data_IF_303660165694
#
_entry.id   IF_303660165694
#
_cell.length_a   1.000
_cell.length_b   1.000
_cell.length_c   1.000
_cell.angle_alpha   90.00
_cell.angle_beta   90.00
_cell.angle_gamma   90.00
#
_symmetry.space_group_name_H-M   'P 1'
#
loop_
_entity.id
_entity.type
_entity.pdbx_description
1 polymer ?
#
# COMPACT_ATOMS: atom_id res chain seq x y z
N UNK A 1 16.46 -32.56 -25.02
CA UNK A 1 17.34 -31.75 -24.77
C UNK A 1 16.50 -30.51 -23.91
N UNK A 2 17.36 -30.67 -22.42
CA UNK A 2 16.39 -29.49 -21.41
C UNK A 2 17.11 -28.35 -22.03
N UNK A 3 16.19 -27.53 -22.15
CA UNK A 3 17.06 -26.32 -21.83
C UNK A 3 16.59 -25.30 -20.69
N UNK A 4 17.53 -25.24 -19.45
CA UNK A 4 17.09 -24.84 -18.52
C UNK A 4 18.34 -23.12 -18.70
N UNK A 5 17.50 -22.40 -18.98
CA UNK A 5 17.97 -21.08 -19.17
C UNK A 5 18.45 -21.08 -17.11
N UNK A 6 19.02 -20.66 -16.64
CA UNK A 6 19.46 -20.07 -15.91
C UNK A 6 19.19 -18.55 -16.00
N UNK A 7 18.48 -18.26 -14.81
CA UNK A 7 18.66 -16.59 -15.01
C UNK A 7 19.59 -16.08 -14.25
N UNK A 8 20.08 -14.63 -14.69
CA UNK A 8 20.94 -13.85 -14.17
C UNK A 8 20.90 -14.16 -12.80
N UNK A 9 21.80 -14.08 -12.15
CA UNK A 9 21.51 -13.75 -10.30
C UNK A 9 20.97 -12.09 -10.08
N UNK A 10 19.93 -12.00 -9.45
CA UNK A 10 19.26 -10.50 -9.20
C UNK A 10 20.66 -9.75 -8.74
N UNK A 11 20.73 -8.26 -9.15
CA UNK A 11 21.86 -7.85 -8.48
C UNK A 11 22.07 -7.52 -7.44
N UNK A 12 23.16 -7.17 -6.16
CA UNK A 12 23.26 -7.39 -4.46
C UNK A 12 22.38 -5.99 -4.62
N UNK A 13 21.16 -6.40 -3.32
CA UNK A 13 20.45 -5.55 -2.75
C UNK A 13 21.07 -4.55 -1.92
N UNK A 14 21.32 -3.14 -2.22
CA UNK A 14 21.41 -2.31 -1.92
C UNK A 14 22.31 -1.97 -0.39
N UNK A 15 23.28 -1.59 0.23
CA UNK A 15 23.37 -1.57 1.23
C UNK A 15 22.53 -1.04 1.96
N UNK A 16 22.09 -1.72 3.54
CA UNK A 16 21.20 -1.24 4.21
C UNK A 16 21.29 0.38 4.88
N UNK A 17 20.63 1.17 5.27
CA UNK A 17 21.24 2.39 5.90
C UNK A 17 21.26 1.81 7.43
N UNK A 18 22.66 2.48 7.73
CA UNK A 18 22.70 2.68 8.90
C UNK A 18 22.38 3.26 10.07
N UNK A 19 21.56 4.39 9.96
CA UNK A 19 21.24 5.40 11.20
C UNK A 19 19.85 5.79 10.52
N UNK A 20 19.09 5.88 11.44
CA UNK A 20 18.13 6.66 11.28
C UNK A 20 17.83 7.88 10.19
N UNK A 21 19.01 8.40 10.67
CA UNK A 21 19.25 9.54 9.94
C UNK A 21 19.36 9.63 8.28
N UNK A 22 20.07 8.33 8.07
CA UNK A 22 20.36 7.92 6.50
C UNK A 22 18.98 7.12 6.38
N UNK A 23 17.91 6.77 6.76
CA UNK A 23 16.76 6.15 6.52
C UNK A 23 15.69 7.77 6.00
N UNK A 24 15.57 8.84 6.69
CA UNK A 24 14.82 9.80 6.55
C UNK A 24 15.58 10.70 5.26
N UNK A 25 17.00 10.38 5.08
CA UNK A 25 17.99 11.19 3.96
C UNK A 25 17.35 10.35 2.79
N UNK A 26 16.98 9.17 2.84
CA UNK A 26 17.39 8.40 1.10
C UNK A 26 15.67 8.27 1.31
N UNK A 27 14.61 8.56 2.38
CA UNK A 27 13.35 8.55 1.73
C UNK A 27 12.98 10.36 1.24
N UNK A 28 13.66 11.50 1.97
CA UNK A 28 13.28 13.10 1.39
C UNK A 28 13.79 12.50 -0.04
N UNK A 29 15.16 12.01 -0.33
CA UNK A 29 15.72 11.96 -1.81
C UNK A 29 15.03 11.13 -2.87
N UNK A 30 14.38 9.77 -2.57
CA UNK A 30 13.40 9.34 -3.46
C UNK A 30 12.38 9.87 -3.55
N UNK A 31 11.77 10.51 -2.65
CA UNK A 31 10.36 11.37 -2.82
C UNK A 31 10.02 12.65 -3.63
N UNK A 32 11.29 13.51 -3.35
CA UNK A 32 11.54 14.54 -4.11
C UNK A 32 11.94 14.15 -5.35
N UNK A 33 12.76 12.78 -5.89
CA UNK A 33 12.84 12.37 -7.18
C UNK A 33 11.63 12.65 -7.99
N UNK A 34 10.99 11.40 -7.66
CA UNK A 34 9.69 11.02 -8.08
C UNK A 34 8.52 12.19 -7.69
N UNK A 35 8.27 12.84 -7.12
CA UNK A 35 7.40 14.16 -7.04
C UNK A 35 7.67 14.75 -8.28
N UNK A 36 8.63 15.42 -8.73
CA UNK A 36 9.33 16.14 -9.60
C UNK A 36 9.10 15.86 -10.87
N UNK A 37 9.98 13.94 -10.91
CA UNK A 37 9.38 13.74 -12.59
C UNK A 37 8.08 13.06 -13.04
N UNK A 38 7.23 13.25 -11.71
CA UNK A 38 5.80 13.19 -11.70
C UNK A 38 5.33 14.69 -12.58
N UNK A 39 5.63 15.05 -11.91
CA UNK A 39 5.39 16.64 -12.95
C UNK A 39 5.90 17.07 -14.22
N UNK A 40 7.17 16.15 -14.75
CA UNK A 40 7.64 16.34 -15.46
C UNK A 40 8.79 17.70 -15.75
N UNK A 41 9.38 17.84 -14.30
CA UNK A 41 10.25 18.81 -13.84
C UNK A 41 11.36 18.54 -14.62
N UNK A 42 12.90 19.03 -14.39
CA UNK A 42 14.03 19.31 -14.85
C UNK A 42 14.11 19.63 -14.26
N UNK A 43 15.67 19.62 -13.05
CA UNK A 43 15.97 20.04 -11.58
C UNK A 43 16.07 21.59 -11.95
N UNK A 44 16.49 22.37 -12.93
CA UNK A 44 16.17 23.49 -13.46
C UNK A 44 14.81 24.34 -13.38
N UNK A 45 13.83 23.46 -13.46
CA UNK A 45 12.63 23.84 -13.43
C UNK A 45 12.36 24.12 -12.19
N UNK A 46 12.39 22.79 -11.49
CA UNK A 46 12.31 22.86 -10.16
C UNK A 46 12.72 23.85 -9.32
N UNK A 47 13.92 24.09 -9.52
CA UNK A 47 14.66 25.20 -8.54
C UNK A 47 14.41 26.47 -9.41
N UNK A 48 13.51 27.17 -9.92
CA UNK A 48 12.99 28.47 -10.98
C UNK A 48 11.62 28.11 -9.43
N UNK A 49 10.46 26.89 -9.61
CA UNK A 49 9.42 27.24 -8.91
C UNK A 49 9.53 27.05 -7.57
N UNK A 50 10.93 26.66 -6.99
CA UNK A 50 10.69 26.83 -5.54
C UNK A 50 11.30 27.48 -5.03
N UNK A 51 12.15 28.26 -5.68
CA UNK A 51 13.73 29.26 -5.53
C UNK A 51 14.77 28.44 -4.39
N UNK A 52 14.95 27.43 -4.65
CA UNK A 52 16.16 26.71 -4.42
C UNK A 52 17.12 26.19 -5.10
N UNK A 53 18.51 26.38 -5.12
CA UNK A 53 19.43 25.88 -6.34
C UNK A 53 19.07 24.69 -6.66
N UNK A 54 19.45 24.95 -8.20
CA UNK A 54 19.56 23.36 -9.06
C UNK A 54 20.97 22.53 -8.19
N UNK A 55 21.79 22.93 -7.71
CA UNK A 55 22.83 22.01 -6.95
C UNK A 55 22.67 21.44 -5.74
N UNK A 56 21.71 22.36 -4.71
CA UNK A 56 21.10 21.85 -3.72
C UNK A 56 19.83 20.40 -3.54
N UNK A 57 19.19 20.89 -4.77
CA UNK A 57 18.21 19.55 -5.43
C UNK A 57 18.81 18.65 -5.39
N UNK A 58 19.67 18.73 -6.40
CA UNK A 58 20.62 17.64 -7.41
C UNK A 58 21.45 16.71 -6.02
N UNK A 59 21.85 17.56 -4.73
CA UNK A 59 22.82 16.95 -3.89
C UNK A 59 21.57 15.80 -2.43
N UNK A 60 20.56 16.60 -2.45
CA UNK A 60 19.08 16.52 -2.13
C UNK A 60 18.68 14.75 -2.60
N UNK A 61 18.01 14.78 -4.12
CA UNK A 61 18.15 13.71 -4.90
C UNK A 61 18.95 12.76 -4.69
N UNK A 62 20.21 13.08 -4.54
CA UNK A 62 21.54 12.04 -4.45
C UNK A 62 21.35 11.15 -3.15
N UNK A 63 20.99 11.90 -2.15
CA UNK A 63 20.88 11.31 -1.13
C UNK A 63 21.77 11.85 -0.21
N UNK A 64 22.92 13.06 -0.51
CA UNK A 64 23.90 13.80 -0.15
C UNK A 64 23.76 14.56 1.06
N UNK A 65 22.60 15.03 0.77
CA UNK A 65 22.30 16.35 1.72
C UNK A 65 20.80 16.49 2.23
N UNK A 66 20.75 16.19 3.50
CA UNK A 66 19.14 16.29 4.24
C UNK A 66 18.90 17.67 4.27
N UNK A 67 17.87 17.73 3.69
CA UNK A 67 17.14 19.48 3.87
C UNK A 67 16.54 19.97 5.02
N UNK A 68 17.43 21.51 5.27
CA UNK A 68 16.29 21.72 5.94
C UNK A 68 14.78 22.18 5.98
N UNK A 69 14.10 22.07 7.41
CA UNK A 69 12.26 22.46 7.37
C UNK A 69 12.27 23.31 6.54
N UNK A 70 13.05 24.49 6.79
CA UNK A 70 12.38 25.82 5.64
C UNK A 70 12.80 25.66 4.65
N UNK A 71 14.17 24.24 3.64
CA UNK A 71 14.26 24.47 2.26
C UNK A 71 13.11 23.26 2.31
N UNK A 72 12.93 22.46 2.98
CA UNK A 72 11.51 21.61 2.36
C UNK A 72 10.11 21.91 2.29
N UNK A 73 10.04 22.81 3.27
CA UNK A 73 8.60 23.88 2.78
C UNK A 73 8.78 24.61 1.53
N UNK A 74 9.87 25.15 1.14
CA UNK A 74 10.48 25.23 -0.47
C UNK A 74 9.99 25.00 -1.74
N UNK A 75 10.40 23.72 -1.36
CA UNK A 75 10.30 22.52 -2.69
C UNK A 75 8.90 22.31 -2.31
N UNK A 76 8.16 21.93 -1.60
CA UNK A 76 6.78 21.31 -0.92
C UNK A 76 6.10 22.78 -1.54
N UNK A 77 6.14 24.19 -1.94
CA UNK A 77 5.44 24.64 -1.96
C UNK A 77 5.68 24.75 -3.54
N UNK A 78 6.46 24.57 -4.57
CA UNK A 78 7.06 24.74 -5.42
C UNK A 78 6.35 23.56 -6.21
N UNK A 79 6.27 22.66 -5.76
CA UNK A 79 6.16 20.92 -6.42
C UNK A 79 4.15 20.93 -5.91
N UNK A 80 3.51 21.66 -5.13
CA UNK A 80 1.86 22.52 -4.88
C UNK A 80 1.97 20.83 -4.08
N UNK A 81 2.79 20.39 -3.12
CA UNK A 81 2.64 18.86 -2.22
C UNK A 81 2.69 19.68 -0.62
N UNK A 82 2.09 18.58 0.53
CA UNK A 82 2.34 19.08 1.72
C UNK A 82 3.89 18.66 1.76
N UNK A 83 4.31 18.83 3.30
CA UNK A 83 5.93 18.40 3.62
C UNK A 83 6.00 16.70 4.01
N UNK A 84 4.29 16.84 4.45
CA UNK A 84 4.35 15.06 4.71
C UNK A 84 4.56 14.28 3.20
N UNK A 85 4.80 14.79 2.23
CA UNK A 85 4.74 13.98 1.51
C UNK A 85 5.89 13.92 0.69
N UNK A 86 7.09 14.20 1.64
CA UNK A 86 8.66 13.71 1.65
C UNK A 86 8.72 12.92 2.45
N UNK A 87 8.38 12.73 3.72
CA UNK A 87 8.40 11.29 4.74
C UNK A 87 7.24 10.29 4.49
N UNK A 88 7.05 10.48 3.09
CA UNK A 88 5.80 8.86 3.25
C UNK A 88 7.02 7.98 3.19
N UNK A 89 6.78 6.73 3.85
CA UNK A 89 7.62 5.48 3.57
C UNK A 89 7.07 5.03 2.36
N UNK A 90 8.38 4.93 1.30
CA UNK A 90 7.82 4.35 -0.22
C UNK A 90 6.82 4.54 -0.73
N UNK A 91 7.41 5.66 -2.37
CA UNK A 91 6.37 5.15 -3.31
C UNK A 91 7.10 4.26 -3.98
N UNK A 92 6.16 3.56 -4.58
CA UNK A 92 6.29 2.20 -5.37
C UNK A 92 7.08 2.48 -6.99
N UNK A 93 8.60 1.83 -7.18
CA UNK A 93 8.67 2.31 -8.18
C UNK A 93 9.31 1.04 -8.97
N UNK A 94 8.41 0.73 -10.22
CA UNK A 94 8.71 -0.45 -11.22
C UNK A 94 7.82 -1.90 -10.70
N UNK A 95 9.01 -2.54 -10.09
CA UNK A 95 8.79 -4.02 -9.47
C UNK A 95 9.07 -4.04 -8.17
N UNK A 96 7.87 -4.44 -7.43
CA UNK A 96 8.11 -4.92 -5.85
C UNK A 96 7.62 -6.35 -5.63
N UNK A 97 8.52 -6.93 -5.17
CA UNK A 97 8.24 -8.49 -4.82
C UNK A 97 8.30 -8.58 -3.33
N UNK A 98 7.06 -8.70 -2.73
CA UNK A 98 6.56 -9.00 -1.08
C UNK A 98 6.48 -10.35 -1.03
N UNK A 99 7.36 -11.08 -0.17
CA UNK A 99 7.40 -12.45 -0.11
C UNK A 99 6.41 -12.62 1.26
N UNK A 100 5.83 -13.59 1.19
CA UNK A 100 4.12 -14.34 2.34
C UNK A 100 4.79 -13.99 3.83
N UNK A 101 5.84 -14.24 3.58
CA UNK A 101 6.47 -14.28 5.56
C UNK A 101 6.83 -12.88 5.69
N UNK A 102 7.36 -11.91 4.39
CA UNK A 102 7.37 -10.80 4.93
C UNK A 102 5.81 -9.34 4.87
N UNK A 103 4.74 -10.10 4.68
CA UNK A 103 3.53 -9.94 4.45
C UNK A 103 3.09 -9.41 5.97
N UNK A 104 2.75 -8.03 6.54
CA UNK A 104 2.08 -7.73 7.40
C UNK A 104 0.51 -8.69 7.56
N UNK A 105 0.32 -9.30 8.70
CA UNK A 105 -0.87 -9.91 8.85
C UNK A 105 -1.18 -9.38 10.39
N UNK A 106 -2.88 -9.27 10.30
CA UNK A 106 -4.20 -8.61 11.23
C UNK A 106 -4.69 -10.12 11.68
N UNK A 107 -4.70 -10.48 13.18
CA UNK A 107 -5.31 -12.02 13.41
C UNK A 107 -6.49 -11.23 14.67
N UNK A 108 -7.66 -11.75 14.04
CA UNK A 108 -8.54 -11.27 15.26
C UNK A 108 -8.16 -12.10 16.95
N UNK A 109 -8.62 -11.63 17.84
CA UNK A 109 -8.17 -11.85 19.07
C UNK A 109 -8.24 -13.74 19.59
N UNK A 110 -9.40 -13.89 18.88
CA UNK A 110 -9.25 -16.12 18.86
C UNK A 110 -8.81 -16.48 18.25
N UNK A 111 -7.96 -16.09 17.13
CA UNK A 111 -7.52 -16.54 16.01
C UNK A 111 -8.47 -16.71 14.71
N UNK A 112 -9.82 -16.59 15.09
CA UNK A 112 -10.87 -16.78 13.53
C UNK A 112 -10.50 -16.32 12.61
N UNK A 113 -10.22 -15.50 12.31
CA UNK A 113 -10.01 -14.31 11.29
C UNK A 113 -8.48 -13.94 11.40
N UNK A 114 -7.61 -14.12 9.77
CA UNK A 114 -6.52 -13.51 9.78
C UNK A 114 -6.63 -12.89 8.22
N UNK A 115 -5.81 -11.71 8.15
CA UNK A 115 -6.03 -10.61 6.89
C UNK A 115 -4.75 -10.80 6.41
N UNK A 116 -4.31 -10.80 5.52
CA UNK A 116 -2.68 -10.72 5.25
C UNK A 116 -2.74 -9.73 4.21
N UNK A 117 -1.99 -8.38 4.20
CA UNK A 117 -1.80 -7.54 3.50
C UNK A 117 -0.81 -8.16 2.16
N UNK A 118 -1.13 -8.11 0.90
CA UNK A 118 -0.63 -8.83 -0.21
C UNK A 118 0.39 -7.55 -0.95
N UNK A 119 0.34 -6.19 -0.76
CA UNK A 119 0.84 -5.73 -1.40
C UNK A 119 1.39 -5.09 -0.21
N UNK A 120 2.82 -4.01 -0.10
CA UNK A 120 3.65 -3.15 0.26
C UNK A 120 2.17 -2.00 0.53
N UNK A 121 1.90 -1.65 1.71
CA UNK A 121 1.12 0.01 2.20
C UNK A 121 1.95 1.27 1.07
N UNK A 122 0.83 1.80 0.34
CA UNK A 122 0.77 2.90 -0.36
C UNK A 122 0.21 3.62 0.25
N UNK A 123 0.30 4.99 0.48
CA UNK A 123 -0.77 6.35 0.91
C UNK A 123 -1.26 6.65 -0.37
N UNK A 124 -0.43 6.44 -1.81
CA UNK A 124 -0.82 6.96 -2.94
C UNK A 124 -1.83 5.86 -4.18
N UNK A 125 -2.12 5.43 -3.61
CA UNK A 125 -2.91 3.79 -3.58
C UNK A 125 -4.49 3.97 -3.41
N UNK A 126 -5.59 4.03 -4.48
CA UNK A 126 -6.42 3.69 -3.81
C UNK A 126 -7.17 2.37 -3.69
N UNK A 127 -6.63 1.48 -3.84
CA UNK A 127 -7.46 0.51 -3.19
C UNK A 127 -5.96 -0.28 -2.28
N UNK A 128 -6.16 -1.03 -1.37
CA UNK A 128 -5.79 -2.35 -0.91
C UNK A 128 -6.03 -3.45 -1.14
N UNK A 129 -5.53 -4.76 -0.78
CA UNK A 129 -5.44 -5.80 -1.85
C UNK A 129 -4.79 -6.91 -0.21
N UNK A 130 -6.08 -7.54 -0.15
CA UNK A 130 -5.70 -8.61 0.99
C UNK A 130 -5.83 -10.04 1.06
N UNK A 131 -5.38 -10.86 1.32
CA UNK A 131 -5.85 -12.27 1.61
C UNK A 131 -6.56 -12.72 3.03
N UNK A 132 -7.94 -12.71 2.97
CA UNK A 132 -8.50 -13.30 3.98
C UNK A 132 -8.73 -14.64 4.31
N UNK A 133 -8.75 -15.40 5.52
CA UNK A 133 -9.24 -16.63 6.04
C UNK A 133 -9.88 -16.63 7.14
N UNK A 134 -10.74 -17.60 7.19
CA UNK A 134 -11.43 -17.53 8.38
C UNK A 134 -11.55 -19.20 8.75
N UNK A 135 -11.18 -19.27 10.07
CA UNK A 135 -11.55 -20.93 10.21
C UNK A 135 -12.87 -21.82 9.96
N UNK A 136 -12.81 -22.73 10.38
CA UNK A 136 -13.81 -23.68 10.40
C UNK A 136 -14.98 -22.43 11.78
N UNK A 137 -16.43 -22.30 10.96
CA UNK A 137 -16.93 -22.02 11.70
C UNK A 137 -17.18 -20.55 12.69
N UNK A 138 -15.83 -19.61 11.89
CA UNK A 138 -15.22 -18.68 12.42
C UNK A 138 -15.88 -17.65 11.65
N UNK A 139 -15.98 -16.17 12.09
CA UNK A 139 -16.48 -14.64 11.97
C UNK A 139 -15.64 -13.71 12.50
N UNK A 140 -16.17 -12.63 11.81
CA UNK A 140 -15.34 -11.55 11.85
C UNK A 140 -16.46 -10.37 11.67
N UNK A 141 -16.25 -9.61 12.56
CA UNK A 141 -17.42 -8.27 12.64
C UNK A 141 -16.99 -7.21 12.21
N UNK A 142 -17.06 -6.07 11.35
CA UNK A 142 -16.40 -4.90 11.19
C UNK A 142 -17.78 -3.89 11.38
N UNK A 143 -17.22 -2.80 12.39
CA UNK A 143 -18.06 -1.75 12.34
C UNK A 143 -18.59 -0.91 11.16
N UNK A 144 -18.04 -1.49 10.06
CA UNK A 144 -18.06 -0.30 9.14
C UNK A 144 -16.55 0.53 8.56
N UNK A 145 -16.50 0.93 7.96
CA UNK A 145 -15.65 1.78 6.81
C UNK A 145 -15.71 3.38 7.04
N UNK A 146 -14.70 4.62 6.08
CA UNK A 146 -15.48 5.78 5.67
C UNK A 146 -16.28 5.53 4.78
N UNK A 147 -17.17 6.80 5.14
CA UNK A 147 -18.07 7.08 3.83
C UNK A 147 -17.45 7.19 2.55
N UNK A 148 -18.21 6.15 1.46
CA UNK A 148 -17.95 5.66 0.02
C UNK A 148 -16.94 4.48 -0.26
N UNK A 149 -16.59 3.91 0.99
CA UNK A 149 -15.61 2.74 0.64
C UNK A 149 -16.29 1.93 0.26
N UNK A 150 -15.65 0.56 -0.56
CA UNK A 150 -16.14 -0.43 -1.31
C UNK A 150 -14.95 -1.51 -1.16
N UNK A 151 -15.87 -2.62 -0.61
CA UNK A 151 -15.22 -3.96 -0.65
C UNK A 151 -15.27 -4.83 -2.02
N UNK A 152 -14.52 -5.39 -2.73
CA UNK A 152 -14.73 -6.82 -3.50
C UNK A 152 -14.16 -7.58 -3.25
N UNK A 153 -14.97 -8.81 -2.62
CA UNK A 153 -14.43 -9.88 -2.13
C UNK A 153 -14.82 -11.16 -3.15
N UNK A 154 -14.01 -12.06 -3.46
CA UNK A 154 -14.03 -13.43 -4.40
C UNK A 154 -13.09 -14.34 -3.37
N UNK A 155 -14.10 -15.30 -3.38
CA UNK A 155 -14.00 -16.67 -2.76
C UNK A 155 -12.74 -17.61 -3.26
N UNK A 156 -11.45 -17.72 -2.86
CA UNK A 156 -10.75 -18.42 -3.54
C UNK A 156 -10.81 -20.05 -2.99
N UNK A 157 -11.53 -20.37 -1.42
CA UNK A 157 -11.83 -21.71 -1.22
C UNK A 157 -12.52 -21.66 -0.39
N UNK A 158 -13.49 -22.78 0.10
CA UNK A 158 -14.69 -22.79 0.78
C UNK A 158 -15.96 -22.19 0.34
N UNK A 159 -16.29 -21.71 1.59
CA UNK A 159 -17.60 -21.17 1.30
C UNK A 159 -17.90 -20.10 2.61
N UNK A 160 -18.43 -18.91 2.16
CA UNK A 160 -18.47 -17.65 2.86
C UNK A 160 -19.60 -17.17 2.70
N UNK A 161 -20.04 -16.75 4.22
CA UNK A 161 -21.32 -16.25 4.59
C UNK A 161 -21.37 -14.13 4.32
N UNK A 162 -21.71 -13.52 3.58
CA UNK A 162 -21.31 -12.47 3.90
C UNK A 162 -22.40 -11.36 4.49
N UNK A 163 -22.68 -10.75 5.13
CA UNK A 163 -23.91 -9.61 5.62
C UNK A 163 -23.42 -8.48 5.87
N UNK A 164 -24.17 -7.62 4.93
CA UNK A 164 -24.26 -5.79 5.21
C UNK A 164 -25.98 -5.80 4.91
N UNK A 165 -26.21 -5.04 6.02
CA UNK A 165 -27.22 -4.52 6.33
C UNK A 165 -28.30 -5.57 6.72
N UNK A 166 -27.95 -6.67 7.44
CA UNK A 166 -28.65 -7.38 7.90
C UNK A 166 -29.38 -8.49 6.66
N UNK A 167 -28.87 -8.36 5.44
CA UNK A 167 -28.82 -9.16 4.44
C UNK A 167 -27.55 -9.74 4.71
N UNK A 168 -28.18 -11.41 3.97
CA UNK A 168 -26.85 -12.43 4.18
C UNK A 168 -26.81 -13.25 2.54
N UNK A 169 -25.56 -12.89 1.95
CA UNK A 169 -24.78 -13.79 1.17
C UNK A 169 -24.13 -14.78 0.79
N UNK A 170 -24.93 -16.06 0.86
CA UNK A 170 -23.52 -16.96 0.93
C UNK A 170 -22.83 -17.35 -0.48
N UNK A 171 -21.65 -17.48 -0.59
CA UNK A 171 -20.77 -17.37 -1.70
C UNK A 171 -20.02 -18.45 -1.73
N UNK A 172 -20.04 -19.51 -2.81
CA UNK A 172 -19.34 -20.64 -2.93
C UNK A 172 -18.00 -20.24 -3.88
N UNK A 173 -16.72 -21.44 -3.82
CA UNK A 173 -15.36 -20.87 -3.93
C UNK A 173 -15.60 -20.52 -5.98
N UNK A 174 -15.13 -19.61 -6.18
CA UNK A 174 -15.70 -18.43 -7.42
C UNK A 174 -16.23 -17.71 -7.38
N UNK A 175 -17.41 -17.49 -6.27
CA UNK A 175 -17.83 -16.51 -6.36
C UNK A 175 -17.23 -15.26 -6.06
N UNK A 176 -18.24 -14.15 -5.99
CA UNK A 176 -17.80 -12.67 -5.83
C UNK A 176 -18.80 -11.99 -5.36
N UNK A 177 -18.53 -11.29 -4.38
CA UNK A 177 -19.74 -9.92 -3.98
C UNK A 177 -18.70 -8.45 -3.94
N UNK A 178 -19.63 -7.10 -4.60
CA UNK A 178 -19.32 -6.16 -3.93
C UNK A 178 -20.43 -5.21 -3.34
N UNK A 179 -19.99 -4.50 -2.18
CA UNK A 179 -20.62 -3.94 -1.67
C UNK A 179 -20.13 -2.68 -1.18
N UNK A 180 -20.83 -1.78 -0.45
CA UNK A 180 -20.52 -0.60 0.35
C UNK A 180 -19.72 -0.83 1.44
N UNK A 181 -18.63 -0.35 2.14
CA UNK A 181 -18.32 -0.95 3.07
C UNK A 181 -18.45 0.09 4.57
N UNK A 182 -19.13 1.34 3.91
CA UNK A 182 -19.46 2.12 5.01
C UNK A 182 -20.39 1.52 6.37
N UNK A 183 -21.26 0.77 6.09
CA UNK A 183 -21.90 -0.03 7.46
C UNK A 183 -21.54 -1.33 7.95
N UNK A 184 -22.53 -1.90 9.11
CA UNK A 184 -21.53 -2.93 9.43
C UNK A 184 -21.84 -3.64 8.62
N UNK A 185 -21.25 -4.75 8.41
CA UNK A 185 -20.56 -6.09 8.01
C UNK A 185 -20.11 -6.91 8.28
N UNK A 186 -20.39 -8.25 8.28
CA UNK A 186 -20.00 -9.41 8.50
C UNK A 186 -19.50 -10.53 7.59
N UNK A 187 -17.96 -11.24 7.80
CA UNK A 187 -17.43 -12.10 7.40
C UNK A 187 -17.79 -13.77 8.26
N UNK A 188 -18.52 -14.64 7.86
CA UNK A 188 -18.83 -16.25 8.89
C UNK A 188 -17.90 -17.13 7.71
N UNK A 189 -17.80 -18.27 8.25
CA UNK A 189 -17.35 -19.06 7.54
C UNK A 189 -18.37 -20.32 7.88
N UNK A 190 -19.24 -20.53 7.05
CA UNK A 190 -20.56 -21.67 8.07
C UNK A 190 -20.08 -23.05 7.70
N UNK A 191 -18.92 -23.58 7.42
CA UNK A 191 -18.35 -24.54 7.28
C UNK A 191 -17.19 -25.37 8.07
N UNK A 192 -17.42 -26.70 8.37
CA UNK A 192 -15.92 -27.19 8.99
C UNK A 192 -14.42 -27.38 8.50
N UNK A 193 -14.30 -26.13 7.42
CA UNK A 193 -13.26 -26.24 6.56
C UNK A 193 -12.47 -24.78 6.35
N UNK A 194 -11.31 -24.38 6.36
CA UNK A 194 -11.32 -22.85 6.19
C UNK A 194 -11.37 -22.59 4.81
N UNK A 195 -12.09 -21.32 5.22
CA UNK A 195 -12.52 -20.59 3.84
C UNK A 195 -11.06 -19.56 3.63
N UNK A 196 -11.01 -19.33 2.07
CA UNK A 196 -9.90 -18.03 1.87
C UNK A 196 -10.84 -17.37 0.95
N UNK A 197 -10.27 -16.07 1.00
CA UNK A 197 -11.02 -14.78 0.04
C UNK A 197 -10.16 -14.02 -0.30
N UNK A 198 -10.20 -13.38 -1.42
CA UNK A 198 -9.47 -12.37 -1.86
C UNK A 198 -10.03 -10.86 -1.44
N UNK A 199 -9.98 -10.17 -0.69
CA UNK A 199 -10.50 -9.05 -0.20
C UNK A 199 -9.79 -8.14 -1.33
N UNK A 200 -10.52 -6.20 -1.97
CA UNK A 200 -10.10 -5.46 -2.48
C UNK A 200 -10.62 -4.31 -1.61
N UNK A 201 -10.24 -3.49 -0.97
CA UNK A 201 -10.65 -1.77 -0.03
C UNK A 201 -10.50 -1.15 -1.25
N UNK A 202 -11.19 -0.63 -1.86
CA UNK A 202 -11.06 0.56 -2.76
C UNK A 202 -12.24 1.77 -1.84
N UNK A 203 -10.81 3.00 -1.88
CA UNK A 203 -10.79 4.43 -0.83
C UNK A 203 -11.83 5.05 -2.43
N UNK A 204 -12.72 6.02 -1.94
CA UNK A 204 -13.16 7.31 -2.82
C UNK A 204 -11.96 7.80 -3.29
N UNK A 205 -11.86 9.16 -4.49
CA UNK A 205 -11.42 9.61 -4.42
C UNK A 205 -11.28 10.86 -3.64
N UNK A 206 -10.60 11.78 -3.42
CA UNK A 206 -10.44 12.56 -2.51
C UNK A 206 -10.77 14.00 -3.28
N UNK A 207 -12.07 14.54 -3.27
CA UNK A 207 -12.04 15.49 -3.88
C UNK A 207 -11.77 16.83 -3.22
N UNK A 208 -10.17 17.20 -3.92
CA UNK A 208 -9.91 18.28 -3.21
C UNK A 208 -10.22 19.49 -3.53
#
# INVERSE_FOLDING_TARGET
MNFLHVLPEPPAPPPKPTTDDDVISLCVAHNLQRLRSKRNLSLDGLARACGVSRAMLAQIESGRSVPSIKVLCKIAKGLKVSVAAFLEDRAFEGVEVLPAQQSKRLVSADGAFISRALFPYDTARQSEFYEIRLRALGEEVSAGHGPGIQENLVVAQGVLEVSVNDERYLLSTGDSILFYADQPHRYRNPADSEAVAFLVITYPERLD
#
